data_IF_957685114916
#
_entry.id   IF_957685114916
#
_cell.length_a   1.000
_cell.length_b   1.000
_cell.length_c   1.000
_cell.angle_alpha   90.00
_cell.angle_beta   90.00
_cell.angle_gamma   90.00
#
_symmetry.space_group_name_H-M   'P 1'
#
loop_
_entity.id
_entity.type
_entity.pdbx_description
1 polymer ?
#
# COMPACT_ATOMS: atom_id res chain seq x y z
N UNK A 1 -17.64 -1.88 7.51
CA UNK A 1 -16.25 -1.75 7.10
C UNK A 1 -16.32 -1.17 5.94
N UNK A 2 -15.58 0.03 5.62
CA UNK A 2 -15.74 0.75 4.31
C UNK A 2 -14.22 -0.02 3.68
N UNK A 3 -15.07 -0.45 2.45
CA UNK A 3 -13.91 -0.61 1.05
C UNK A 3 -14.37 -2.20 0.62
N UNK A 4 -15.22 -2.99 1.03
CA UNK A 4 -15.63 -4.32 0.82
C UNK A 4 -14.42 -5.00 0.27
N UNK A 5 -14.96 -6.20 -0.67
CA UNK A 5 -13.74 -7.25 -0.66
C UNK A 5 -12.47 -6.38 -1.18
N UNK A 6 -11.13 -7.34 -1.57
CA UNK A 6 -10.51 -6.80 -1.95
C UNK A 6 -10.04 -7.40 -3.38
N UNK A 7 -10.06 -6.33 -4.48
CA UNK A 7 -10.01 -6.88 -5.63
C UNK A 7 -8.83 -6.92 -6.49
N UNK A 8 -7.78 -5.92 -6.21
CA UNK A 8 -6.37 -6.12 -6.77
C UNK A 8 -5.81 -5.87 -5.40
N UNK A 9 -4.26 -6.44 -5.54
CA UNK A 9 -3.34 -6.67 -5.04
C UNK A 9 -1.94 -6.78 -5.85
N UNK A 10 -1.14 -5.13 -5.90
CA UNK A 10 -0.17 -4.54 -6.57
C UNK A 10 1.47 -4.87 -6.22
N UNK A 11 2.61 -5.81 -6.72
CA UNK A 11 3.50 -5.39 -5.70
C UNK A 11 4.24 -3.58 -6.12
N UNK A 12 4.57 -2.92 -5.16
CA UNK A 12 5.60 -1.74 -5.91
C UNK A 12 6.75 -2.18 -6.33
N UNK A 13 7.26 -1.69 -7.05
CA UNK A 13 8.74 -1.62 -7.48
C UNK A 13 8.97 -0.43 -6.65
N UNK A 14 10.83 -0.99 -5.75
CA UNK A 14 11.47 0.14 -5.25
C UNK A 14 11.37 1.22 -5.93
N UNK A 15 10.80 2.29 -5.10
CA UNK A 15 11.02 3.71 -5.92
C UNK A 15 12.27 4.61 -5.11
N UNK A 16 12.70 4.71 -6.71
CA UNK A 16 14.59 5.36 -6.13
C UNK A 16 15.50 4.57 -5.90
N UNK A 17 16.48 5.06 -5.69
CA UNK A 17 18.06 4.15 -5.17
C UNK A 17 17.42 4.10 -3.76
N UNK A 18 16.80 3.53 -2.77
CA UNK A 18 16.34 2.74 -1.84
C UNK A 18 16.84 1.21 -1.72
N UNK A 19 17.75 1.19 -2.67
CA UNK A 19 18.90 -0.02 -2.95
C UNK A 19 19.93 0.65 -1.69
N UNK A 20 19.83 -0.09 -0.52
CA UNK A 20 20.76 0.36 0.82
C UNK A 20 21.58 -0.68 0.30
N UNK A 21 22.28 -0.03 -0.36
CA UNK A 21 24.01 -1.00 -0.61
C UNK A 21 24.87 -1.43 0.73
N UNK A 22 23.97 -0.58 1.99
CA UNK A 22 25.04 -1.17 2.98
C UNK A 22 24.17 -1.80 4.36
N UNK A 23 23.48 -2.72 4.10
CA UNK A 23 22.62 -3.35 5.19
C UNK A 23 22.41 -4.85 5.07
N UNK A 24 23.60 -5.85 4.96
CA UNK A 24 23.09 -7.13 5.10
C UNK A 24 22.52 -7.68 6.02
N UNK A 25 21.30 -7.07 7.15
CA UNK A 25 20.40 -7.52 7.96
C UNK A 25 19.33 -6.65 8.11
N UNK A 26 19.02 -5.50 6.99
CA UNK A 26 17.82 -4.79 6.43
C UNK A 26 17.23 -5.73 5.41
N UNK A 27 16.24 -5.93 5.89
CA UNK A 27 14.80 -7.06 5.18
C UNK A 27 14.20 -5.83 4.28
N UNK A 28 14.49 -6.11 2.92
CA UNK A 28 13.66 -5.33 1.56
C UNK A 28 12.71 -5.33 2.25
N UNK A 29 12.07 -4.26 2.19
CA UNK A 29 10.94 -4.03 2.71
C UNK A 29 9.84 -3.70 1.31
N UNK A 30 8.90 -4.61 0.62
CA UNK A 30 8.67 -4.50 -0.25
C UNK A 30 7.41 -3.67 0.76
N UNK A 31 6.27 -3.46 -0.77
CA UNK A 31 5.38 -2.71 -0.17
C UNK A 31 4.18 -3.36 -1.53
N UNK A 32 2.96 -3.54 -1.13
CA UNK A 32 2.00 -3.62 -1.83
C UNK A 32 0.64 -2.37 -2.11
N UNK A 33 0.31 -1.93 -3.03
CA UNK A 33 -0.99 -1.40 -3.23
C UNK A 33 -1.95 -2.23 -3.09
N UNK A 34 -3.44 -2.45 -2.70
CA UNK A 34 -4.01 -2.23 -2.65
C UNK A 34 -5.68 -1.83 -3.51
N UNK A 35 -6.40 -2.75 -3.45
CA UNK A 35 -7.89 -1.24 -4.58
C UNK A 35 -9.22 -2.38 -3.59
N UNK A 36 -10.24 -2.13 -3.39
CA UNK A 36 -10.89 -2.73 -2.73
C UNK A 36 -12.30 -2.49 -3.88
N UNK A 37 -13.80 -3.31 -4.08
CA UNK A 37 -14.42 -3.46 -5.37
C UNK A 37 -15.26 -2.23 -4.64
N UNK A 38 -15.23 -1.48 -3.79
CA UNK A 38 -15.60 -0.08 -3.52
C UNK A 38 -15.02 0.72 -3.75
N UNK A 39 -14.26 1.57 -2.67
CA UNK A 39 -13.99 3.01 -2.80
C UNK A 39 -12.78 3.24 -1.76
N UNK A 40 -11.76 2.03 -1.60
CA UNK A 40 -10.71 2.07 -1.31
C UNK A 40 -9.87 1.51 -1.75
N UNK A 41 -8.56 2.47 -1.67
CA UNK A 41 -7.56 1.93 -2.04
C UNK A 41 -5.98 2.11 -0.93
N UNK A 42 -4.97 1.56 -1.26
CA UNK A 42 -4.42 1.83 0.41
C UNK A 42 -2.82 0.99 -0.20
N UNK A 43 -2.12 1.49 0.67
CA UNK A 43 -0.48 0.34 1.06
C UNK A 43 -0.65 -0.92 2.35
N UNK A 44 0.15 -1.58 1.88
CA UNK A 44 0.72 -2.41 2.91
C UNK A 44 2.44 -2.72 2.56
N UNK A 45 2.85 -2.73 3.95
CA UNK A 45 4.05 -2.88 4.13
C UNK A 45 3.92 -4.39 4.16
N UNK A 46 5.28 -4.97 3.55
CA UNK A 46 5.72 -6.42 4.22
C UNK A 46 6.54 -6.41 5.12
N UNK A 47 6.51 -7.54 5.69
CA UNK A 47 5.50 -8.72 5.46
C UNK A 47 3.92 -9.08 6.12
N UNK A 48 3.26 -9.37 5.26
CA UNK A 48 1.79 -9.20 5.59
C UNK A 48 1.67 -10.17 7.41
N UNK A 49 2.15 -9.40 7.96
CA UNK A 49 1.93 -9.76 9.47
C UNK A 49 0.10 -9.49 10.43
N UNK A 50 0.01 -8.62 9.78
CA UNK A 50 -1.78 -8.60 10.52
C UNK A 50 -1.23 -7.10 11.57
N UNK A 51 -0.31 -5.97 11.21
CA UNK A 51 0.12 -5.63 12.50
C UNK A 51 -0.99 -4.20 11.63
N UNK A 52 -1.92 -3.67 12.12
CA UNK A 52 -2.64 -2.72 11.20
C UNK A 52 -1.56 -1.45 11.12
N UNK A 53 -0.60 -0.87 12.03
CA UNK A 53 0.38 -0.08 11.45
C UNK A 53 0.57 -0.53 10.51
N UNK A 54 0.96 -1.58 9.84
CA UNK A 54 2.02 -1.58 8.71
C UNK A 54 0.73 -1.29 7.52
N UNK A 55 -0.16 -0.99 7.48
CA UNK A 55 -1.30 -0.31 6.56
C UNK A 55 -1.93 0.85 6.49
N UNK A 56 -1.89 1.03 5.37
CA UNK A 56 -3.09 2.73 4.89
C UNK A 56 -3.82 2.61 3.88
N UNK A 57 -5.26 3.19 3.86
CA UNK A 57 -5.98 3.35 3.11
C UNK A 57 -6.45 4.73 3.01
N UNK A 58 -7.18 4.91 1.67
CA UNK A 58 -7.81 6.36 1.75
C UNK A 58 -9.44 5.74 0.72
N UNK A 59 -9.94 6.80 1.14
CA UNK A 59 -11.35 7.08 0.02
C UNK A 59 -10.64 7.36 -1.53
N UNK A 60 -10.35 6.18 -2.21
CA UNK A 60 -10.06 7.27 -3.68
C UNK A 60 -11.21 7.58 -4.53
N UNK A 61 -12.65 6.99 -4.20
CA UNK A 61 -13.22 7.40 -5.30
C UNK A 61 -15.07 8.03 -4.10
N UNK A 62 -15.88 7.73 -4.99
CA UNK A 62 -17.26 7.67 -4.11
C UNK A 62 -18.00 6.86 -4.11
N UNK A 63 -17.70 5.76 -5.09
CA UNK A 63 -18.23 4.82 -5.53
C UNK A 63 -17.25 3.53 -6.09
N UNK A 64 -17.30 2.42 -6.69
CA UNK A 64 -16.40 1.40 -7.22
C UNK A 64 -15.65 1.96 -8.20
N UNK A 65 -14.35 1.54 -7.98
CA UNK A 65 -13.31 1.33 -8.32
C UNK A 65 -13.12 0.57 -9.57
N UNK A 66 -13.36 1.01 -10.80
CA UNK A 66 -13.35 -0.13 -11.33
C UNK A 66 -11.99 -0.42 -12.55
N UNK A 67 -10.69 0.07 -11.85
CA UNK A 67 -9.72 -0.24 -12.42
C UNK A 67 -8.48 0.46 -11.66
N UNK A 68 -7.42 -0.02 -11.31
CA UNK A 68 -6.06 0.00 -10.32
C UNK A 68 -4.96 -0.34 -11.59
N UNK A 69 -4.05 0.88 -11.29
CA UNK A 69 -2.85 0.91 -12.13
C UNK A 69 -1.52 1.51 -11.02
N UNK A 70 -0.32 0.63 -11.25
CA UNK A 70 0.80 1.19 -10.86
C UNK A 70 2.26 1.94 -11.76
N UNK A 71 2.49 2.85 -11.49
CA UNK A 71 3.38 3.25 -12.59
C UNK A 71 4.83 2.05 -12.54
N UNK A 72 5.21 2.00 -13.79
CA UNK A 72 6.63 1.17 -13.96
C UNK A 72 7.99 1.13 -12.69
N UNK A 73 8.30 2.85 -12.19
CA UNK A 73 9.19 3.22 -11.45
C UNK A 73 8.42 3.28 -9.95
N UNK A 74 7.05 3.07 -9.78
CA UNK A 74 6.66 2.34 -8.20
C UNK A 74 5.81 3.73 -8.12
N UNK A 75 6.63 5.32 -8.59
CA UNK A 75 6.03 6.16 -7.73
C UNK A 75 4.53 6.83 -7.97
N UNK A 76 4.30 6.86 -8.64
CA UNK A 76 2.33 6.64 -9.03
C UNK A 76 1.11 5.72 -9.07
N UNK A 77 0.13 5.81 -8.55
CA UNK A 77 -0.66 4.81 -8.49
C UNK A 77 -1.99 5.97 -9.52
N UNK A 78 -2.51 5.00 -10.07
CA UNK A 78 -3.47 5.40 -11.16
C UNK A 78 -4.71 4.58 -10.63
N UNK A 79 -6.31 5.48 -10.59
CA UNK A 79 -7.25 4.84 -10.18
C UNK A 79 -8.27 5.20 -10.71
N UNK A 80 -9.21 4.27 -11.37
CA UNK A 80 -10.44 4.63 -12.06
C UNK A 80 -11.86 4.43 -11.67
N UNK A 81 -12.62 5.27 -11.57
CA UNK A 81 -14.22 5.16 -10.72
C UNK A 81 -15.06 4.65 -11.77
N UNK A 82 -15.65 4.45 -11.44
CA UNK A 82 -16.79 3.37 -12.43
C UNK A 82 -17.80 4.60 -12.98
N UNK A 83 -18.76 4.90 -12.03
CA UNK A 83 -20.07 5.49 -12.10
C UNK A 83 -19.53 7.41 -11.92
N UNK A 84 -18.68 7.57 -11.28
CA UNK A 84 -18.24 9.27 -11.05
C UNK A 84 -17.03 9.33 -12.47
N UNK A 85 -17.00 8.42 -13.17
CA UNK A 85 -16.51 9.06 -14.61
C UNK A 85 -15.23 9.53 -14.18
N UNK A 86 -14.25 9.05 -13.33
CA UNK A 86 -13.08 10.30 -13.16
C UNK A 86 -11.53 9.36 -13.38
N UNK A 87 -10.46 10.25 -13.52
CA UNK A 87 -9.33 8.84 -13.34
C UNK A 87 -8.41 9.62 -12.18
N UNK A 88 -8.17 9.12 -11.11
CA UNK A 88 -7.68 10.13 -10.09
C UNK A 88 -5.96 9.31 -10.03
N UNK A 89 -5.00 10.39 -9.81
CA UNK A 89 -3.42 10.28 -9.70
C UNK A 89 -2.88 10.17 -8.26
N UNK A 90 -2.18 9.44 -7.45
CA UNK A 90 -1.58 9.33 -6.36
C UNK A 90 -0.50 9.42 -6.53
N UNK A 91 0.29 10.19 -5.68
CA UNK A 91 2.22 10.01 -5.20
C UNK A 91 2.46 8.82 -3.88
N UNK A 92 3.02 8.04 -4.02
CA UNK A 92 3.41 6.86 -3.66
C UNK A 92 4.23 6.80 -2.70
N UNK A 93 4.17 7.42 -1.68
CA UNK A 93 5.10 7.63 -0.54
C UNK A 93 5.47 6.38 0.80
N UNK A 94 5.93 5.84 0.12
CA UNK A 94 6.25 4.51 1.21
C UNK A 94 7.25 4.82 2.49
N UNK A 95 7.85 5.26 2.76
CA UNK A 95 8.78 6.22 3.77
C UNK A 95 8.07 6.38 5.17
N UNK A 96 7.24 7.12 5.25
CA UNK A 96 6.13 7.33 6.35
C UNK A 96 5.46 5.69 6.75
N UNK A 97 5.07 4.94 5.66
CA UNK A 97 4.47 3.84 6.40
C UNK A 97 5.31 2.73 6.71
N UNK A 98 6.96 2.98 5.94
CA UNK A 98 7.93 1.96 6.42
C UNK A 98 8.20 2.63 8.33
N UNK A 99 8.15 3.89 8.23
CA UNK A 99 8.58 4.20 9.72
C UNK A 99 7.44 3.80 10.80
N UNK A 100 6.57 4.12 10.56
CA UNK A 100 5.02 3.63 11.30
C UNK A 100 4.95 2.48 11.43
N UNK A 101 5.36 1.14 10.82
CA UNK A 101 5.39 -0.10 10.99
C UNK A 101 6.76 -0.23 11.55
N UNK A 102 7.91 -0.25 11.64
CA UNK A 102 9.09 -0.07 12.68
C UNK A 102 9.00 0.17 13.48
N UNK A 103 7.88 1.09 13.80
CA UNK A 103 8.14 1.74 15.04
C UNK A 103 6.92 0.75 16.06
N UNK A 104 5.60 0.21 15.28
CA UNK A 104 5.12 -0.88 16.07
C UNK A 104 5.74 -2.12 16.21
N UNK A 105 6.31 -2.42 15.59
CA UNK A 105 7.38 -3.68 15.81
C UNK A 105 8.36 -3.59 16.80
N UNK A 106 8.52 -2.57 17.63
CA UNK A 106 9.54 -2.01 18.09
C UNK A 106 9.46 -1.94 19.62
N UNK A 107 7.85 -1.27 19.64
CA UNK A 107 6.89 -1.51 20.85
C UNK A 107 6.22 -2.84 21.06
N UNK A 108 6.34 -4.39 20.88
CA UNK A 108 6.43 -5.54 20.67
C UNK A 108 4.68 -5.56 20.24
N UNK A 109 4.10 -5.10 19.65
CA UNK A 109 2.77 -5.35 18.81
C UNK A 109 3.05 -6.34 18.17
N UNK A 110 2.66 -7.58 18.89
CA UNK A 110 2.99 -9.25 18.23
C UNK A 110 2.15 -9.06 16.87
N UNK A 111 2.68 -9.47 16.31
CA UNK A 111 1.85 -9.87 14.70
C UNK A 111 1.04 -10.93 14.68
N UNK A 112 -0.18 -10.94 14.57
CA UNK A 112 -0.94 -12.09 14.28
C UNK A 112 -0.95 -13.23 13.02
N UNK A 113 0.05 -14.16 14.11
CA UNK A 113 0.55 -15.29 13.26
C UNK A 113 -0.85 -16.07 13.38
N UNK A 114 -1.25 -16.53 12.93
CA UNK A 114 -1.99 -17.57 13.35
C UNK A 114 -1.94 -19.00 12.43
#
# INVERSE_FOLDING_TARGET
TFGGPINALINIPPIGSQVDENNGRGGNTGFLAYATREKVVGLICLPLDGDPSSSMGLIAHPGQISSVAVSGDGSLMFTAGGADLSVNIWNIETSGLAAAAAASRSRGVEPFIE
#
